data_IF_554063843893
#
_entry.id   IF_554063843893
#
_cell.length_a   1.000
_cell.length_b   1.000
_cell.length_c   1.000
_cell.angle_alpha   90.00
_cell.angle_beta   90.00
_cell.angle_gamma   90.00
#
_symmetry.space_group_name_H-M   'P 1'
#
loop_
_entity.id
_entity.type
_entity.pdbx_description
1 polymer ?
#
# COMPACT_ATOMS: atom_id res chain seq x y z
N UNK A 1 20.13 -7.24 46.56
CA UNK A 1 21.18 -6.44 45.80
C UNK A 1 20.64 -6.47 44.71
N UNK A 2 19.42 -5.75 43.83
CA UNK A 2 18.68 -5.83 42.83
C UNK A 2 19.24 -4.44 41.63
N UNK A 3 19.94 -4.96 40.46
CA UNK A 3 19.87 -3.65 39.66
C UNK A 3 18.90 -3.60 38.67
N UNK A 4 18.01 -2.20 39.16
CA UNK A 4 16.77 -2.05 38.53
C UNK A 4 17.58 -1.33 37.06
N UNK A 5 16.95 -1.62 35.87
CA UNK A 5 17.06 -1.33 34.64
C UNK A 5 16.14 0.32 34.67
N UNK A 6 16.31 1.58 34.61
CA UNK A 6 16.18 2.21 34.28
C UNK A 6 15.23 2.75 32.71
N UNK A 7 14.47 2.87 32.68
CA UNK A 7 13.98 2.66 31.15
C UNK A 7 14.16 4.51 31.42
N UNK A 8 14.96 4.80 30.14
CA UNK A 8 15.20 6.43 30.06
C UNK A 8 13.69 6.82 29.06
N UNK A 9 12.48 6.67 29.59
CA UNK A 9 11.92 8.28 29.51
C UNK A 9 12.14 9.54 29.07
N UNK A 10 12.06 10.13 27.41
CA UNK A 10 12.17 11.09 27.14
C UNK A 10 11.09 12.26 27.28
N UNK A 11 11.65 13.14 28.61
CA UNK A 11 10.30 13.64 28.43
C UNK A 11 10.32 15.10 26.81
N UNK A 12 9.13 15.10 26.41
CA UNK A 12 9.23 16.23 25.77
C UNK A 12 8.16 15.52 24.40
N UNK A 13 8.14 14.42 24.06
CA UNK A 13 6.83 14.47 22.85
C UNK A 13 5.45 14.16 23.32
N UNK A 14 5.14 15.31 23.56
CA UNK A 14 3.16 15.08 24.13
C UNK A 14 2.73 15.74 22.70
N UNK A 15 2.13 15.24 21.90
CA UNK A 15 1.27 15.86 20.28
C UNK A 15 0.59 17.25 21.50
N UNK A 16 0.55 18.22 20.14
CA UNK A 16 0.46 19.24 20.61
C UNK A 16 -1.64 19.60 20.85
N UNK A 17 -2.01 20.71 22.22
CA UNK A 17 -3.46 20.23 22.22
C UNK A 17 -4.54 20.44 21.50
N UNK A 18 -5.06 19.51 20.74
CA UNK A 18 -5.52 19.85 19.20
C UNK A 18 -7.18 21.10 19.80
N UNK A 19 -7.17 22.13 18.62
CA UNK A 19 -8.14 22.85 18.52
C UNK A 19 -9.26 22.55 18.11
N UNK A 20 -10.36 22.76 18.58
CA UNK A 20 -12.07 22.05 17.62
C UNK A 20 -11.75 21.98 16.25
N UNK A 21 -10.80 22.79 15.56
CA UNK A 21 -11.12 22.82 13.83
C UNK A 21 -10.86 21.30 13.77
N UNK A 22 -11.63 20.64 12.50
CA UNK A 22 -11.55 19.38 12.08
C UNK A 22 -9.87 19.25 11.04
N UNK A 23 -9.81 20.04 10.41
CA UNK A 23 -8.45 20.11 9.83
C UNK A 23 -7.04 19.55 10.16
N UNK A 24 -6.62 18.66 9.58
CA UNK A 24 -5.17 18.14 9.69
C UNK A 24 -4.28 18.69 9.94
N UNK A 25 -3.14 18.63 11.10
CA UNK A 25 -2.42 19.23 11.55
C UNK A 25 -1.58 19.59 10.17
N UNK A 26 -1.15 20.11 9.81
CA UNK A 26 0.05 20.53 8.86
C UNK A 26 1.65 19.95 9.45
N UNK A 27 2.17 19.20 8.18
CA UNK A 27 3.09 18.32 8.80
C UNK A 27 4.75 19.18 9.37
N UNK A 28 3.98 20.29 8.15
CA UNK A 28 5.66 21.54 8.60
C UNK A 28 5.40 21.62 10.44
N UNK A 29 4.52 21.81 11.10
CA UNK A 29 3.87 21.96 12.33
C UNK A 29 4.49 21.23 13.29
N UNK A 30 4.75 19.85 12.75
CA UNK A 30 5.93 18.92 13.59
C UNK A 30 7.46 19.58 13.59
N UNK A 31 7.77 20.41 13.10
CA UNK A 31 9.09 21.52 13.46
C UNK A 31 9.14 22.76 13.55
N UNK A 32 8.12 23.48 13.25
CA UNK A 32 8.21 24.92 13.76
C UNK A 32 7.27 25.15 14.86
N UNK A 33 6.31 24.31 15.19
CA UNK A 33 5.60 24.38 16.45
C UNK A 33 6.44 24.56 17.41
N UNK A 34 6.23 24.71 19.43
CA UNK A 34 7.00 24.61 20.33
C UNK A 34 7.28 23.47 20.71
N UNK A 35 8.05 22.65 20.31
CA UNK A 35 8.51 21.62 20.25
C UNK A 35 10.34 21.25 20.24
N UNK A 36 10.69 20.74 21.11
CA UNK A 36 12.70 21.08 21.57
C UNK A 36 13.26 20.55 20.12
N UNK A 37 14.67 21.40 20.77
CA UNK A 37 15.29 20.81 19.49
C UNK A 37 15.70 19.70 19.37
N UNK A 38 15.55 18.79 19.87
CA UNK A 38 15.93 17.25 20.07
C UNK A 38 14.42 16.91 19.03
N UNK A 39 13.26 17.01 19.71
CA UNK A 39 12.30 16.20 18.80
C UNK A 39 12.67 16.88 17.46
N UNK A 40 12.81 18.12 17.24
CA UNK A 40 12.57 18.87 15.64
C UNK A 40 13.75 17.84 14.53
N UNK A 41 14.94 17.49 15.54
CA UNK A 41 15.96 16.99 14.87
C UNK A 41 15.68 15.29 14.95
N UNK A 42 14.85 14.38 15.54
CA UNK A 42 14.14 13.44 15.12
C UNK A 42 13.27 13.09 14.11
N UNK A 43 12.02 14.26 14.40
CA UNK A 43 11.61 14.47 13.19
C UNK A 43 11.97 14.47 11.68
N UNK A 44 13.16 15.35 11.42
CA UNK A 44 14.07 15.37 10.39
C UNK A 44 14.60 14.41 9.77
N UNK A 45 15.13 13.36 10.66
CA UNK A 45 15.52 12.11 10.60
C UNK A 45 14.68 11.14 10.22
N UNK A 46 13.81 11.26 10.86
CA UNK A 46 12.41 10.31 10.41
C UNK A 46 11.87 10.39 9.12
N UNK A 47 11.63 11.90 8.59
CA UNK A 47 11.22 12.34 7.67
C UNK A 47 12.14 12.07 6.61
N UNK A 48 13.05 11.92 6.44
CA UNK A 48 14.59 11.87 5.63
C UNK A 48 14.14 10.50 4.88
N UNK A 49 14.18 9.78 6.34
CA UNK A 49 14.18 8.10 6.02
C UNK A 49 12.62 7.89 5.15
N UNK A 50 11.85 8.25 6.17
CA UNK A 50 10.65 8.09 5.36
C UNK A 50 10.36 8.74 3.11
N UNK A 51 10.65 9.89 3.59
CA UNK A 51 10.65 10.81 2.15
C UNK A 51 11.52 9.79 0.98
N UNK A 52 12.67 9.18 1.65
CA UNK A 52 13.87 8.71 0.72
C UNK A 52 12.77 7.31 0.78
N UNK A 53 12.64 6.41 1.16
CA UNK A 53 11.73 4.75 1.19
C UNK A 53 10.60 4.94 0.38
N UNK A 54 9.63 5.91 0.56
CA UNK A 54 8.30 6.46 -0.17
C UNK A 54 8.48 6.84 -1.57
N UNK A 55 9.08 8.24 -1.65
CA UNK A 55 9.87 8.82 -2.61
C UNK A 55 10.71 7.68 -3.66
N UNK A 56 11.13 7.01 -3.36
CA UNK A 56 11.74 5.83 -4.38
C UNK A 56 11.12 5.00 -4.69
N UNK A 57 9.38 4.97 -4.38
CA UNK A 57 8.24 4.10 -4.72
C UNK A 57 7.75 5.09 -5.90
N UNK A 58 7.55 6.06 -6.00
CA UNK A 58 7.03 7.12 -6.84
C UNK A 58 6.96 6.06 -7.95
N UNK A 59 5.65 6.20 -8.86
CA UNK A 59 5.47 5.97 -10.44
C UNK A 59 6.50 7.01 -11.87
N UNK A 60 6.02 8.36 -11.00
CA UNK A 60 6.64 9.28 -11.48
C UNK A 60 8.62 9.72 -11.34
N UNK A 61 9.33 9.41 -12.11
CA UNK A 61 10.74 9.74 -12.46
C UNK A 61 11.10 10.77 -11.77
N UNK A 62 10.02 12.19 -11.89
CA UNK A 62 11.07 13.01 -11.44
C UNK A 62 10.64 13.43 -10.27
N UNK A 63 9.50 13.05 -9.81
CA UNK A 63 8.74 13.09 -8.51
C UNK A 63 9.66 12.07 -7.60
N UNK A 64 10.14 10.87 -8.02
CA UNK A 64 11.17 10.49 -7.57
C UNK A 64 12.39 10.85 -7.13
N UNK A 65 13.21 11.43 -8.20
CA UNK A 65 14.43 12.05 -8.08
C UNK A 65 13.85 13.17 -7.00
N UNK A 66 13.15 14.06 -7.49
CA UNK A 66 12.46 15.27 -6.69
C UNK A 66 12.84 15.24 -4.79
N UNK A 67 11.84 13.66 -4.67
CA UNK A 67 11.68 13.56 -3.12
C UNK A 67 13.23 12.80 -2.51
N UNK A 68 13.71 11.94 -3.30
CA UNK A 68 15.00 11.99 -3.27
C UNK A 68 16.64 12.98 -2.92
N UNK A 69 16.33 13.78 -3.60
CA UNK A 69 17.06 14.78 -3.51
C UNK A 69 16.44 16.14 -2.12
N UNK A 70 15.69 15.81 -2.09
CA UNK A 70 15.27 16.73 -1.06
C UNK A 70 15.83 16.06 0.50
N UNK A 71 15.72 14.29 0.39
CA UNK A 71 15.69 13.24 1.37
C UNK A 71 17.33 13.74 2.02
N UNK A 72 18.03 13.21 0.39
CA UNK A 72 19.37 13.90 0.30
C UNK A 72 19.77 15.04 1.14
N UNK A 73 19.31 16.10 0.91
CA UNK A 73 20.29 17.50 1.27
C UNK A 73 19.45 17.81 2.68
N UNK A 74 18.14 17.05 3.24
CA UNK A 74 18.23 16.86 4.40
C UNK A 74 18.89 15.62 5.38
N UNK A 75 19.35 14.97 5.08
CA UNK A 75 20.20 14.42 5.79
C UNK A 75 21.81 14.58 6.10
N UNK A 76 22.64 15.47 4.71
CA UNK A 76 23.59 15.65 4.77
C UNK A 76 23.80 17.16 5.85
N UNK A 77 22.47 18.03 6.15
CA UNK A 77 22.57 19.00 6.73
C UNK A 77 22.25 18.31 8.17
N UNK A 78 21.81 17.52 8.64
CA UNK A 78 21.67 16.99 9.41
C UNK A 78 22.87 16.40 10.03
N UNK A 79 23.80 15.64 9.36
CA UNK A 79 25.05 14.89 9.57
C UNK A 79 25.81 16.40 10.43
N UNK A 80 25.50 17.36 10.02
CA UNK A 80 26.37 18.41 10.19
C UNK A 80 26.13 18.81 11.44
N UNK A 81 25.34 18.48 12.73
CA UNK A 81 24.59 18.83 13.96
C UNK A 81 25.78 18.10 14.69
N UNK A 82 26.08 19.04 15.81
CA UNK A 82 27.21 18.20 17.07
C UNK A 82 26.56 16.34 17.66
N UNK A 83 27.69 15.81 17.65
CA UNK A 83 27.04 14.77 18.18
C UNK A 83 26.24 14.19 18.89
N UNK A 84 25.56 14.67 20.15
CA UNK A 84 24.11 15.10 20.60
C UNK A 84 23.03 15.22 20.05
N UNK A 85 23.26 15.09 18.57
CA UNK A 85 21.93 15.41 17.82
C UNK A 85 22.09 14.45 16.67
N UNK A 86 23.32 13.52 16.94
CA UNK A 86 23.44 12.21 15.78
C UNK A 86 22.65 11.45 16.17
N UNK A 87 22.28 11.06 14.84
CA UNK A 87 21.28 9.78 14.89
C UNK A 87 21.46 8.24 15.18
N UNK A 88 20.73 8.23 15.80
CA UNK A 88 20.85 6.59 16.69
C UNK A 88 20.91 5.64 15.27
N UNK A 89 21.98 4.54 15.54
CA UNK A 89 22.49 3.80 13.94
C UNK A 89 21.83 3.77 12.57
N UNK A 90 22.20 3.98 11.39
CA UNK A 90 20.91 3.96 10.44
C UNK A 90 20.49 2.17 10.19
N UNK A 91 19.33 3.22 10.13
CA UNK A 91 18.17 2.06 9.96
C UNK A 91 17.38 2.07 11.47
N UNK A 92 18.02 2.85 12.42
CA UNK A 92 16.66 2.79 13.69
C UNK A 92 16.06 3.73 13.50
N UNK A 93 14.68 3.84 13.71
CA UNK A 93 13.35 4.82 13.25
C UNK A 93 13.10 4.64 14.78
N UNK A 94 13.13 6.00 15.19
CA UNK A 94 12.55 6.87 16.60
C UNK A 94 10.78 6.31 16.42
N UNK A 95 10.92 4.64 17.17
CA UNK A 95 9.09 4.74 17.16
C UNK A 95 8.21 5.64 17.39
N UNK A 96 8.55 6.74 18.36
CA UNK A 96 7.48 7.16 18.62
C UNK A 96 7.48 9.01 17.39
N UNK A 97 8.55 9.23 16.77
CA UNK A 97 8.61 9.97 15.72
C UNK A 97 7.75 9.44 14.76
N UNK A 98 7.80 8.29 14.70
CA UNK A 98 7.49 7.65 13.07
C UNK A 98 6.08 7.49 13.42
N UNK A 99 5.52 6.62 14.38
CA UNK A 99 4.05 6.90 15.04
C UNK A 99 3.58 8.16 14.71
N UNK A 100 4.11 9.17 15.47
CA UNK A 100 3.39 10.98 14.88
C UNK A 100 3.40 11.17 13.70
N UNK A 101 4.37 10.92 12.80
CA UNK A 101 4.51 11.18 11.22
C UNK A 101 3.37 10.20 10.97
N UNK A 102 3.49 9.13 10.97
CA UNK A 102 2.17 8.47 10.70
C UNK A 102 0.75 8.55 10.77
N UNK A 103 0.55 9.18 11.62
CA UNK A 103 -0.99 9.71 12.26
C UNK A 103 -0.87 10.97 11.62
N UNK A 104 -0.21 11.63 11.63
CA UNK A 104 -0.32 12.84 10.78
C UNK A 104 -0.64 12.86 9.13
N UNK A 105 0.12 11.83 8.85
CA UNK A 105 0.12 11.32 7.30
C UNK A 105 -1.63 10.69 6.70
N UNK A 106 -1.85 9.78 8.49
CA UNK A 106 -3.66 9.07 7.95
C UNK A 106 -4.34 10.06 8.27
N UNK A 107 -4.03 11.43 9.27
CA UNK A 107 -5.38 11.95 9.01
C UNK A 107 -5.42 12.80 7.94
N UNK A 108 -4.11 12.98 6.84
CA UNK A 108 -4.15 13.82 5.65
C UNK A 108 -5.14 12.88 5.00
N UNK A 109 -4.29 11.97 5.19
CA UNK A 109 -5.32 10.77 4.14
C UNK A 109 -6.73 10.64 4.22
N UNK A 110 -7.05 10.47 4.79
CA UNK A 110 -8.29 10.75 5.58
C UNK A 110 -9.60 11.96 4.64
N UNK A 111 -8.64 13.35 5.46
CA UNK A 111 -9.04 14.45 4.51
C UNK A 111 -8.84 14.71 3.43
N UNK A 112 -8.39 14.44 2.34
CA UNK A 112 -7.93 14.69 1.17
C UNK A 112 -8.50 12.64 -0.21
N UNK A 113 -9.34 12.33 0.67
CA UNK A 113 -9.51 10.36 -0.07
C UNK A 113 -9.65 11.08 -1.84
N UNK A 114 -9.94 12.29 -2.14
CA UNK A 114 -9.74 12.23 -4.18
C UNK A 114 -7.76 12.14 -4.47
N UNK A 115 -7.03 12.64 -3.69
CA UNK A 115 -5.57 12.42 -4.00
C UNK A 115 -5.26 11.05 -3.38
N UNK A 116 -3.98 10.38 -4.44
CA UNK A 116 -3.84 9.26 -4.06
C UNK A 116 -2.67 9.00 -3.08
N UNK A 117 -2.81 7.97 -2.20
CA UNK A 117 -1.95 8.29 -0.79
C UNK A 117 -0.71 8.50 -0.72
N UNK A 118 0.47 7.93 -1.74
CA UNK A 118 1.29 7.78 -2.10
C UNK A 118 1.92 8.98 -2.09
N UNK A 119 0.84 9.62 -3.40
CA UNK A 119 1.56 11.12 -3.92
C UNK A 119 1.07 12.21 -2.74
N UNK A 120 -0.02 12.05 -1.65
CA UNK A 120 -0.16 12.83 -0.71
C UNK A 120 1.02 12.79 0.07
N UNK A 121 1.64 11.11 0.79
CA UNK A 121 2.52 10.86 1.29
C UNK A 121 3.91 11.66 1.08
N UNK A 122 3.92 11.50 -0.02
CA UNK A 122 5.24 12.15 -0.50
C UNK A 122 5.30 13.72 -0.59
N UNK A 123 4.27 14.43 -0.83
CA UNK A 123 3.97 15.71 -0.56
C UNK A 123 4.00 16.34 0.58
N UNK A 124 2.92 15.80 1.90
CA UNK A 124 3.10 16.19 3.07
C UNK A 124 4.68 15.82 3.72
N UNK A 125 5.61 14.43 3.10
CA UNK A 125 6.64 14.65 3.46
C UNK A 125 7.84 15.26 2.87
N UNK A 126 7.50 16.08 2.11
CA UNK A 126 8.12 17.15 0.72
C UNK A 126 8.00 18.16 2.01
N UNK A 127 6.49 18.38 2.07
CA UNK A 127 6.26 20.00 3.42
C UNK A 127 7.26 19.82 4.60
N UNK A 128 7.17 18.41 4.82
CA UNK A 128 7.95 18.29 6.13
C UNK A 128 9.71 18.62 6.07
N UNK A 129 10.24 18.20 4.46
CA UNK A 129 11.51 18.72 4.50
C UNK A 129 11.90 19.88 4.42
N UNK A 130 10.63 20.68 3.66
CA UNK A 130 10.99 22.36 3.53
C UNK A 130 11.30 22.57 5.04
N UNK A 131 10.20 22.29 5.88
CA UNK A 131 10.25 22.84 7.30
C UNK A 131 11.18 23.04 8.15
N UNK A 132 11.83 21.60 7.63
CA UNK A 132 13.49 20.98 8.10
C UNK A 132 14.36 21.92 7.79
N UNK A 133 14.43 22.16 6.57
CA UNK A 133 15.51 23.04 6.12
C UNK A 133 14.97 24.18 6.18
N UNK A 134 14.19 24.97 6.88
CA UNK A 134 14.05 26.64 7.37
C UNK A 134 14.52 26.44 9.21
N UNK A 135 14.28 25.52 9.67
CA UNK A 135 14.75 25.73 10.95
C UNK A 135 16.17 25.13 11.01
N UNK A 136 16.89 23.86 10.15
CA UNK A 136 18.27 24.20 9.74
C UNK A 136 18.76 25.74 9.50
N UNK A 137 18.28 26.21 8.68
CA UNK A 137 18.46 27.76 8.37
C UNK A 137 18.54 28.52 9.45
N UNK A 138 17.66 28.67 10.79
CA UNK A 138 17.64 29.60 11.32
C UNK A 138 18.97 29.05 12.55
N UNK A 139 19.29 27.59 12.48
CA UNK A 139 20.36 27.71 13.23
C UNK A 139 21.43 27.72 12.87
N UNK A 140 21.91 28.60 11.63
CA UNK A 140 23.01 28.93 10.93
C UNK A 140 24.38 27.98 10.66
N UNK A 141 23.23 26.78 10.42
CA UNK A 141 24.01 25.68 9.39
C UNK A 141 23.78 26.28 8.09
N UNK A 142 24.85 26.54 8.03
CA UNK A 142 25.14 27.03 6.41
C UNK A 142 24.28 26.11 5.36
N UNK A 143 24.25 26.76 4.68
CA UNK A 143 23.18 26.26 3.51
C UNK A 143 24.71 25.09 2.65
N UNK A 144 24.15 24.18 2.56
CA UNK A 144 25.27 23.24 1.40
C UNK A 144 26.41 24.60 0.82
N UNK A 145 27.74 24.81 0.66
CA UNK A 145 27.99 25.80 0.20
C UNK A 145 27.77 25.81 -1.50
N UNK A 146 27.61 26.83 -2.35
CA UNK A 146 27.32 26.91 -3.88
C UNK A 146 28.12 25.30 -4.63
N UNK A 147 29.20 25.03 -4.31
CA UNK A 147 29.96 24.01 -5.30
C UNK A 147 29.12 22.37 -4.59
N UNK A 148 28.54 22.57 -3.29
CA UNK A 148 27.71 21.54 -2.61
C UNK A 148 26.28 21.50 -2.75
N UNK A 149 25.89 22.77 -3.42
CA UNK A 149 24.19 22.97 -3.59
C UNK A 149 23.64 22.56 -5.02
N UNK A 150 24.70 23.06 -6.11
CA UNK A 150 25.01 22.23 -7.78
C UNK A 150 25.54 21.20 -8.14
N UNK A 151 25.92 20.36 -6.78
CA UNK A 151 26.11 18.93 -6.75
C UNK A 151 24.60 18.43 -6.36
N UNK A 152 23.85 18.30 -7.42
CA UNK A 152 22.67 17.41 -7.07
C UNK A 152 23.45 16.42 -6.17
N UNK A 153 22.26 15.78 -5.33
CA UNK A 153 22.31 14.12 -4.98
C UNK A 153 23.74 13.48 -6.10
N UNK A 154 24.75 13.07 -5.46
CA UNK A 154 25.71 12.24 -6.56
C UNK A 154 25.28 12.51 -8.35
N UNK A 155 25.53 12.40 -9.36
CA UNK A 155 24.69 11.82 -10.25
C UNK A 155 24.81 10.55 -10.44
N UNK A 156 25.43 9.70 -9.92
CA UNK A 156 25.63 8.09 -9.14
C UNK A 156 24.37 8.21 -8.19
N UNK A 157 23.93 9.12 -7.35
CA UNK A 157 23.22 8.90 -6.43
C UNK A 157 21.85 9.11 -7.06
N UNK A 158 21.58 10.36 -7.82
CA UNK A 158 20.51 10.75 -8.26
C UNK A 158 20.09 9.54 -9.98
N UNK A 159 20.94 9.09 -10.69
CA UNK A 159 20.67 8.33 -11.09
C UNK A 159 20.46 6.59 -10.40
N UNK A 160 21.49 6.48 -9.19
CA UNK A 160 20.92 5.16 -8.79
C UNK A 160 19.45 5.32 -7.45
N UNK A 161 19.29 6.39 -7.54
CA UNK A 161 17.73 6.61 -7.52
C UNK A 161 16.61 6.67 -8.44
N UNK A 162 17.18 7.09 -9.22
CA UNK A 162 16.35 6.83 -10.46
C UNK A 162 15.96 5.53 -10.61
N UNK A 163 16.71 4.33 -10.45
CA UNK A 163 16.59 2.70 -10.28
C UNK A 163 15.43 2.67 -8.89
N UNK A 164 14.71 1.95 -9.48
CA UNK A 164 13.17 1.32 -9.05
C UNK A 164 13.86 0.40 -7.32
N UNK A 165 13.35 0.51 -6.59
CA UNK A 165 13.69 -0.23 -5.13
C UNK A 165 12.53 -0.95 -4.56
N UNK A 166 12.91 -2.21 -4.42
CA UNK A 166 11.66 -2.76 -3.86
C UNK A 166 12.22 -3.23 -2.40
N UNK A 167 11.32 -2.97 -1.12
CA UNK A 167 11.52 -2.95 0.05
C UNK A 167 13.22 -1.93 0.61
N UNK A 168 13.46 -1.02 -0.72
CA UNK A 168 15.22 -0.48 -0.21
C UNK A 168 15.94 -1.15 -0.66
N UNK A 169 15.87 -2.35 -1.63
CA UNK A 169 17.10 -3.00 -2.36
C UNK A 169 16.63 -3.14 -3.91
N UNK A 170 17.82 -2.63 -4.37
CA UNK A 170 17.81 -2.53 -6.00
C UNK A 170 17.64 -3.97 -6.60
N UNK A 171 17.43 -4.06 -7.94
CA UNK A 171 17.27 -5.05 -8.88
C UNK A 171 18.91 -6.37 -8.54
N UNK A 172 20.16 -5.23 -8.64
CA UNK A 172 21.49 -5.80 -8.27
C UNK A 172 21.38 -7.01 -6.84
N UNK A 173 20.55 -6.23 -5.51
CA UNK A 173 20.35 -6.79 -4.47
C UNK A 173 19.70 -7.88 -4.22
N UNK A 174 18.87 -7.96 -5.51
CA UNK A 174 17.38 -9.28 -5.80
C UNK A 174 18.13 -10.16 -6.72
N UNK A 175 18.34 -9.85 -7.29
CA UNK A 175 18.87 -10.90 -8.77
C UNK A 175 20.44 -10.99 -8.49
N UNK A 176 21.12 -10.70 -7.99
CA UNK A 176 22.70 -10.75 -7.54
C UNK A 176 22.83 -9.93 -9.14
N UNK A 177 24.60 -9.96 -9.00
CA UNK A 177 25.42 -9.49 -10.27
C UNK A 177 24.93 -10.07 -11.74
N UNK A 178 23.62 -10.69 -11.93
CA UNK A 178 23.13 -11.82 -12.95
C UNK A 178 22.43 -10.48 -13.99
N UNK A 179 22.33 -10.95 -15.49
CA UNK A 179 22.09 -10.70 -16.75
C UNK A 179 20.39 -10.15 -16.10
N UNK A 180 19.62 -11.13 -15.27
CA UNK A 180 19.11 -10.68 -14.92
C UNK A 180 18.23 -9.21 -13.97
N UNK A 181 19.15 -9.07 -13.08
CA UNK A 181 19.56 -7.29 -12.53
C UNK A 181 19.76 -6.87 -13.80
N UNK A 182 20.20 -6.83 -14.65
CA UNK A 182 20.07 -5.85 -16.31
C UNK A 182 19.14 -5.36 -16.44
N UNK A 183 18.30 -6.84 -17.00
CA UNK A 183 17.03 -6.91 -17.74
C UNK A 183 15.93 -5.94 -16.45
N UNK A 184 16.39 -6.50 -15.27
CA UNK A 184 15.14 -5.61 -14.38
C UNK A 184 15.19 -4.32 -14.06
N UNK A 185 16.72 -3.36 -13.87
CA UNK A 185 16.84 -2.18 -14.05
C UNK A 185 15.76 -1.68 -15.10
N UNK A 186 15.96 -2.32 -16.29
CA UNK A 186 15.18 -1.94 -18.06
C UNK A 186 13.64 -1.97 -17.61
N UNK A 187 13.35 -2.75 -16.91
CA UNK A 187 12.05 -3.02 -16.63
C UNK A 187 11.15 -1.97 -16.40
N UNK A 188 12.41 -1.52 -15.06
CA UNK A 188 11.60 -0.49 -14.24
C UNK A 188 12.18 1.10 -14.16
N UNK A 189 12.57 0.77 -16.16
CA UNK A 189 13.66 2.43 -16.39
C UNK A 189 12.49 3.21 -16.54
N UNK A 190 12.84 5.00 -16.51
CA UNK A 190 11.47 5.78 -16.73
C UNK A 190 11.37 5.97 -17.73
N UNK A 191 10.01 5.77 -18.22
CA UNK A 191 9.98 6.03 -20.10
C UNK A 191 10.62 6.51 -20.96
N UNK A 192 11.01 5.31 -21.56
CA UNK A 192 11.95 5.20 -22.37
C UNK A 192 12.49 4.69 -23.18
N UNK A 193 12.24 2.59 -22.41
CA UNK A 193 11.51 1.55 -23.56
C UNK A 193 10.08 1.77 -23.96
N UNK A 194 10.07 1.81 -25.29
CA UNK A 194 8.70 1.40 -25.96
C UNK A 194 8.73 0.00 -25.87
N UNK A 195 7.37 -0.53 -26.23
CA UNK A 195 7.32 -1.88 -26.15
C UNK A 195 8.48 -2.58 -26.86
N UNK A 196 8.68 -1.74 -28.12
CA UNK A 196 9.72 -2.72 -29.05
C UNK A 196 10.70 -2.85 -28.65
N UNK A 197 11.38 -2.05 -27.87
CA UNK A 197 12.79 -2.05 -27.08
C UNK A 197 12.74 -3.29 -26.03
N UNK A 198 11.71 -2.94 -25.00
CA UNK A 198 11.37 -3.95 -24.27
C UNK A 198 11.32 -5.18 -24.64
N UNK A 199 10.68 -5.66 -25.67
CA UNK A 199 10.69 -7.02 -26.73
C UNK A 199 11.92 -7.39 -27.13
N UNK A 200 12.84 -6.61 -27.56
CA UNK A 200 14.29 -6.89 -28.22
C UNK A 200 15.41 -7.04 -27.27
N UNK A 201 15.13 -6.14 -25.81
CA UNK A 201 16.26 -6.68 -24.62
C UNK A 201 15.44 -8.03 -24.21
N UNK A 202 13.97 -8.42 -23.97
CA UNK A 202 13.57 -9.73 -23.36
C UNK A 202 14.07 -10.71 -24.56
N UNK A 203 13.72 -10.41 -25.62
CA UNK A 203 13.62 -11.45 -26.22
C UNK A 203 16.20 -12.10 -26.64
N UNK A 204 16.75 -10.79 -26.18
CA UNK A 204 18.07 -11.30 -25.83
C UNK A 204 18.46 -11.78 -25.15
N UNK A 205 17.90 -11.51 -23.84
CA UNK A 205 18.31 -12.24 -22.54
C UNK A 205 17.59 -13.93 -22.17
N UNK A 206 16.36 -13.73 -23.55
CA UNK A 206 15.93 -15.43 -22.99
C UNK A 206 16.78 -16.31 -23.97
N UNK A 207 17.17 -15.48 -25.09
CA UNK A 207 18.13 -16.18 -25.86
C UNK A 207 19.16 -16.86 -25.26
N UNK A 208 19.78 -15.82 -24.57
CA UNK A 208 21.03 -15.92 -23.94
C UNK A 208 21.06 -16.76 -22.60
N UNK A 209 19.96 -16.78 -21.88
CA UNK A 209 19.86 -17.37 -20.65
C UNK A 209 19.44 -18.70 -20.57
N UNK A 210 19.08 -19.67 -21.74
CA UNK A 210 18.48 -21.08 -21.65
C UNK A 210 16.62 -20.68 -22.09
N UNK A 211 16.10 -20.06 -22.59
CA UNK A 211 15.04 -19.77 -22.63
C UNK A 211 13.92 -19.34 -22.06
N UNK A 212 12.55 -19.36 -22.41
CA UNK A 212 11.54 -18.62 -21.12
C UNK A 212 11.95 -19.12 -19.85
N UNK A 213 12.13 -20.36 -19.13
CA UNK A 213 12.33 -20.55 -17.98
C UNK A 213 13.24 -19.64 -17.18
N UNK A 214 14.06 -18.55 -17.73
CA UNK A 214 14.88 -17.72 -17.35
C UNK A 214 14.16 -16.49 -17.00
N UNK A 215 13.05 -16.26 -17.16
CA UNK A 215 12.12 -15.13 -17.23
C UNK A 215 10.98 -15.50 -15.92
N UNK A 216 10.93 -16.96 -15.28
CA UNK A 216 10.39 -17.62 -14.75
C UNK A 216 11.38 -17.99 -12.68
N UNK A 217 12.41 -17.64 -13.10
CA UNK A 217 13.26 -18.00 -12.19
C UNK A 217 12.98 -17.22 -11.26
N UNK A 218 12.75 -17.81 -9.49
CA UNK A 218 12.60 -17.14 -8.64
C UNK A 218 13.41 -16.67 -7.77
N UNK A 219 14.45 -15.52 -7.55
CA UNK A 219 15.16 -15.20 -6.72
C UNK A 219 15.13 -14.37 -5.35
N UNK A 220 15.68 -14.05 -4.39
CA UNK A 220 15.34 -13.97 -2.92
C UNK A 220 15.42 -14.55 -1.86
N UNK A 221 16.58 -14.21 -0.58
CA UNK A 221 16.56 -14.94 0.68
C UNK A 221 15.23 -15.21 1.53
N UNK A 222 14.09 -15.00 1.13
CA UNK A 222 12.95 -15.30 1.99
C UNK A 222 12.00 -16.03 1.45
N UNK A 223 11.09 -16.58 1.94
CA UNK A 223 9.81 -17.44 1.28
C UNK A 223 8.70 -16.61 0.39
N UNK A 224 9.16 -15.40 -0.09
CA UNK A 224 8.34 -14.03 -0.84
C UNK A 224 8.86 -14.05 -2.03
N UNK A 225 9.46 -14.83 -2.96
CA UNK A 225 10.59 -15.28 -4.12
C UNK A 225 10.05 -13.88 -5.01
N UNK A 226 11.02 -13.47 -5.80
CA UNK A 226 10.85 -12.46 -6.74
C UNK A 226 11.44 -13.52 -8.38
N UNK A 227 10.38 -13.03 -9.19
CA UNK A 227 10.55 -13.07 -10.76
C UNK A 227 10.92 -11.93 -11.10
N UNK A 228 11.20 -11.92 -12.57
CA UNK A 228 11.21 -10.56 -13.56
C UNK A 228 9.54 -10.01 -13.79
N UNK A 229 8.60 -10.83 -13.85
CA UNK A 229 7.14 -10.30 -13.95
C UNK A 229 7.07 -9.67 -12.46
N UNK A 230 7.06 -10.37 -11.47
CA UNK A 230 6.63 -9.48 -10.23
C UNK A 230 7.63 -8.58 -10.18
N UNK A 231 8.91 -8.21 -10.68
CA UNK A 231 9.25 -6.92 -10.58
C UNK A 231 8.75 -5.81 -10.93
N UNK A 232 8.30 -6.47 -12.72
CA UNK A 232 7.79 -5.20 -12.94
C UNK A 232 5.97 -5.01 -12.91
N UNK A 233 5.62 -5.92 -12.11
CA UNK A 233 4.64 -5.53 -10.85
C UNK A 233 4.73 -4.56 -10.14
N UNK A 234 6.12 -4.74 -9.36
CA UNK A 234 6.03 -4.16 -8.25
C UNK A 234 6.46 -2.68 -8.14
N UNK A 235 7.24 -2.57 -10.10
CA UNK A 235 7.02 -0.88 -10.40
C UNK A 235 5.76 -0.77 -11.13
N UNK A 236 4.57 -1.07 -11.19
CA UNK A 236 3.59 -0.96 -11.81
C UNK A 236 3.93 -0.33 -13.11
N UNK A 237 4.45 -1.25 -13.86
CA UNK A 237 4.71 -0.99 -15.38
C UNK A 237 3.77 -1.91 -16.17
N UNK A 238 3.10 -1.85 -16.69
CA UNK A 238 1.92 -2.64 -17.85
C UNK A 238 2.68 -2.92 -18.83
N UNK A 239 3.77 -2.05 -19.72
CA UNK A 239 4.13 -2.43 -20.82
C UNK A 239 5.41 -3.07 -20.70
N UNK A 240 6.43 -3.09 -19.47
CA UNK A 240 7.61 -4.39 -19.31
C UNK A 240 6.41 -5.33 -18.57
N UNK A 241 5.42 -5.49 -17.43
CA UNK A 241 4.78 -6.78 -17.71
C UNK A 241 4.29 -7.60 -19.18
N UNK A 242 3.37 -6.52 -19.99
CA UNK A 242 3.35 -7.32 -21.51
C UNK A 242 3.79 -8.29 -22.47
N UNK A 243 5.49 -7.25 -22.19
CA UNK A 243 6.19 -7.98 -23.18
C UNK A 243 7.05 -8.62 -21.94
N UNK A 244 6.88 -8.79 -20.93
CA UNK A 244 7.28 -10.36 -20.07
C UNK A 244 6.46 -11.55 -20.28
N UNK A 245 5.21 -11.13 -20.53
CA UNK A 245 4.36 -12.40 -20.90
C UNK A 245 4.18 -13.13 -22.45
N UNK A 246 4.31 -12.00 -23.03
CA UNK A 246 4.46 -12.00 -24.74
C UNK A 246 5.79 -12.93 -24.90
N UNK A 247 6.61 -12.64 -24.42
CA UNK A 247 7.95 -13.62 -24.24
C UNK A 247 7.88 -14.98 -23.34
N UNK A 248 7.02 -15.09 -22.97
CA UNK A 248 6.37 -16.59 -22.14
C UNK A 248 6.74 -16.85 -20.96
N UNK A 249 6.63 -15.58 -20.17
CA UNK A 249 6.80 -15.43 -18.58
C UNK A 249 5.39 -16.06 -18.12
N UNK A 250 5.69 -16.61 -17.13
CA UNK A 250 4.53 -17.28 -16.50
C UNK A 250 3.65 -16.45 -15.32
N UNK A 251 2.16 -16.25 -15.97
CA UNK A 251 1.06 -15.05 -14.65
C UNK A 251 1.20 -15.87 -13.63
N UNK A 252 1.36 -17.10 -13.79
CA UNK A 252 0.55 -18.01 -12.02
C UNK A 252 1.67 -18.54 -11.51
N UNK A 253 2.90 -18.11 -11.52
CA UNK A 253 4.17 -18.19 -11.16
C UNK A 253 3.82 -18.09 -10.08
N UNK A 254 3.95 -19.03 -8.71
CA UNK A 254 3.83 -18.85 -7.36
C UNK A 254 5.30 -18.36 -7.01
N UNK A 255 5.04 -17.06 -6.00
CA UNK A 255 5.90 -16.40 -6.07
C UNK A 255 6.40 -16.42 -4.29
N UNK A 256 5.39 -17.46 -3.59
CA UNK A 256 5.62 -17.93 -2.15
C UNK A 256 4.36 -17.39 -1.39
N UNK A 257 3.79 -18.69 -0.47
CA UNK A 257 2.99 -18.58 0.13
C UNK A 257 1.30 -18.24 -0.74
N UNK A 258 1.32 -18.68 -1.76
CA UNK A 258 0.47 -18.61 -2.65
C UNK A 258 0.09 -17.63 -3.52
N UNK A 259 1.03 -16.28 -3.85
CA UNK A 259 1.23 -15.30 -4.06
C UNK A 259 1.52 -15.31 -5.61
N UNK A 260 1.10 -14.60 -6.35
CA UNK A 260 1.72 -14.87 -7.61
C UNK A 260 1.20 -13.38 -8.24
N UNK A 261 1.63 -12.95 -9.60
CA UNK A 261 2.27 -11.96 -10.45
C UNK A 261 0.52 -11.34 -10.11
N UNK A 262 -0.30 -11.85 -10.25
CA UNK A 262 -1.83 -11.18 -9.89
C UNK A 262 -1.90 -10.99 -9.05
N UNK A 263 -1.93 -11.69 -7.68
CA UNK A 263 -2.04 -11.72 -6.31
C UNK A 263 -1.36 -9.84 -5.72
N UNK A 264 -0.09 -9.36 -6.31
CA UNK A 264 0.79 -8.78 -6.06
C UNK A 264 -0.16 -7.34 -6.74
N UNK A 265 -0.55 -7.65 -7.90
CA UNK A 265 -1.12 -6.81 -8.61
C UNK A 265 -2.22 -6.33 -8.11
N UNK A 266 -2.99 -7.22 -7.58
CA UNK A 266 -4.74 -7.14 -7.32
C UNK A 266 -3.91 -5.84 -5.57
N UNK A 267 -3.35 -6.22 -5.10
CA UNK A 267 -2.89 -4.81 -3.94
C UNK A 267 -2.52 -3.62 -4.28
N UNK A 268 -2.78 -3.60 -5.92
CA UNK A 268 -2.08 -1.94 -6.53
C UNK A 268 -3.28 -1.50 -6.45
N UNK A 269 -3.02 0.01 -6.61
CA UNK A 269 -4.48 0.41 -6.89
C UNK A 269 -4.69 0.88 -8.41
N UNK A 270 -3.92 0.97 -9.08
CA UNK A 270 -3.63 1.14 -10.35
C UNK A 270 -4.12 -0.30 -11.32
N UNK A 271 -5.26 -0.09 -11.82
CA UNK A 271 -5.06 -1.59 -12.18
C UNK A 271 -4.58 -2.06 -13.74
N UNK A 272 -4.11 -1.29 -14.60
CA UNK A 272 -3.38 -1.61 -15.64
C UNK A 272 -2.38 -2.13 -15.71
N UNK A 273 -1.95 -2.99 -14.42
CA UNK A 273 -1.25 -3.92 -14.52
C UNK A 273 -1.69 -5.46 -14.25
N UNK A 274 -2.79 -5.38 -13.45
CA UNK A 274 -3.23 -6.57 -12.90
C UNK A 274 -4.86 -7.04 -14.51
N UNK A 275 -5.02 -5.93 -15.05
CA UNK A 275 -5.86 -6.22 -16.29
C UNK A 275 -5.00 -6.81 -17.44
N UNK A 276 -3.87 -6.51 -17.50
CA UNK A 276 -2.18 -6.86 -18.31
C UNK A 276 -2.25 -8.44 -17.76
N UNK A 277 -2.45 -8.90 -16.34
CA UNK A 277 -1.71 -9.84 -16.13
C UNK A 277 -3.22 -10.67 -16.61
N UNK A 278 -4.21 -10.76 -16.26
CA UNK A 278 -5.52 -11.23 -16.67
C UNK A 278 -5.97 -11.55 -17.95
N UNK A 279 -5.56 -10.30 -18.54
CA UNK A 279 -6.13 -10.64 -20.71
C UNK A 279 -4.60 -11.49 -20.92
N UNK A 280 -3.77 -12.01 -20.51
CA UNK A 280 -2.60 -13.05 -20.41
C UNK A 280 -2.51 -14.27 -19.48
N UNK A 281 -4.01 -14.70 -19.04
CA UNK A 281 -4.39 -15.85 -18.45
C UNK A 281 -4.14 -15.96 -16.72
N UNK A 282 -3.93 -14.96 -16.37
CA UNK A 282 -3.24 -14.85 -15.26
C UNK A 282 -4.78 -15.35 -13.94
N UNK A 283 -4.92 -16.06 -13.05
CA UNK A 283 -5.71 -16.97 -12.24
C UNK A 283 -6.25 -15.48 -11.54
N UNK A 284 -7.43 -14.84 -11.29
CA UNK A 284 -8.26 -14.13 -10.74
C UNK A 284 -8.65 -14.85 -8.98
N UNK A 285 -8.45 -16.23 -9.48
CA UNK A 285 -8.99 -16.88 -8.12
C UNK A 285 -7.48 -17.07 -7.54
N UNK A 286 -7.65 -16.99 -6.01
CA UNK A 286 -5.71 -17.17 -5.11
C UNK A 286 -6.29 -16.53 -4.32
N UNK A 287 -4.77 -16.49 -3.28
CA UNK A 287 -4.58 -16.16 -2.28
C UNK A 287 -2.93 -15.87 -1.76
N UNK A 288 -2.99 -14.78 -1.26
CA UNK A 288 -1.84 -14.54 -0.46
C UNK A 288 -1.74 -15.00 1.28
N UNK A 289 -0.76 -14.92 2.26
CA UNK A 289 -0.87 -15.17 3.06
C UNK A 289 -2.24 -14.98 4.04
N UNK A 290 -2.58 -13.67 3.82
CA UNK A 290 -3.07 -13.10 4.64
C UNK A 290 -4.91 -12.35 3.65
N UNK A 291 -4.93 -12.73 2.39
CA UNK A 291 -5.81 -12.64 1.99
C UNK A 291 -6.11 -12.97 0.53
N UNK A 292 -7.44 -13.01 0.30
CA UNK A 292 -7.60 -13.31 -1.37
C UNK A 292 -7.57 -12.79 -2.45
N UNK A 293 -7.22 -12.75 -3.64
CA UNK A 293 -6.25 -11.74 -4.26
C UNK A 293 -7.83 -10.94 -4.87
N UNK A 294 -9.12 -11.14 -4.42
CA UNK A 294 -10.48 -10.20 -4.67
C UNK A 294 -10.35 -9.77 -3.88
N UNK A 295 -10.00 -9.53 -2.72
CA UNK A 295 -9.96 -9.03 -0.98
C UNK A 295 -8.51 -7.94 -1.39
N UNK A 296 -7.89 -8.59 -1.89
CA UNK A 296 -6.45 -7.13 -2.08
C UNK A 296 -7.04 -6.42 -2.92
N UNK A 297 -8.05 -6.68 -3.73
CA UNK A 297 -8.36 -5.95 -5.70
C UNK A 297 -9.20 -4.56 -4.42
N UNK A 298 -10.20 -5.25 -3.55
CA UNK A 298 -11.39 -4.85 -2.70
C UNK A 298 -10.31 -3.56 -1.92
N UNK A 299 -9.81 -4.12 -0.89
CA UNK A 299 -8.95 -3.51 -0.33
C UNK A 299 -8.20 -1.70 -0.82
N UNK A 300 -7.49 -2.53 -1.91
CA UNK A 300 -7.08 -1.23 -2.64
C UNK A 300 -7.54 -0.47 -3.05
N UNK A 301 -8.42 -0.85 -3.89
CA UNK A 301 -10.02 0.04 -4.41
C UNK A 301 -10.63 0.64 -3.32
N UNK A 302 -10.97 0.09 -2.05
CA UNK A 302 -11.93 0.98 -1.26
C UNK A 302 -10.92 1.85 -0.44
N UNK A 303 -9.56 1.90 -0.25
CA UNK A 303 -8.30 3.15 -0.27
C UNK A 303 -8.33 4.09 -0.53
N UNK A 304 -8.87 3.83 -2.06
CA UNK A 304 -8.70 4.87 -3.45
C UNK A 304 -9.87 5.31 -4.11
N UNK A 305 -11.02 5.09 -3.61
CA UNK A 305 -12.31 5.66 -3.86
C UNK A 305 -12.59 4.46 -5.28
N UNK A 306 -11.83 3.42 -5.99
CA UNK A 306 -11.76 3.05 -6.92
C UNK A 306 -11.36 1.32 -7.46
N UNK A 307 -12.81 1.10 -7.91
CA UNK A 307 -12.92 -0.13 -7.44
C UNK A 307 -12.67 -1.12 -9.18
N UNK A 308 -12.20 -0.67 -9.80
CA UNK A 308 -11.80 -0.96 -11.31
C UNK A 308 -10.81 -2.50 -11.27
N UNK A 309 -10.24 -2.65 -10.31
CA UNK A 309 -9.18 -3.38 -9.97
C UNK A 309 -9.87 -4.61 -9.44
N UNK A 310 -11.13 -4.49 -8.67
CA UNK A 310 -11.98 -5.74 -8.30
C UNK A 310 -12.86 -6.19 -9.11
N UNK A 311 -13.33 -5.08 -10.16
CA UNK A 311 -13.68 -5.35 -11.26
C UNK A 311 -13.43 -5.70 -11.96
N UNK A 312 -12.38 -6.05 -12.92
CA UNK A 312 -11.62 -6.58 -13.43
C UNK A 312 -11.32 -8.19 -13.02
N UNK A 313 -11.09 -8.21 -11.61
CA UNK A 313 -11.51 -9.81 -10.84
C UNK A 313 -12.40 -10.32 -10.92
N UNK A 314 -13.71 -9.94 -10.78
CA UNK A 314 -14.66 -10.33 -11.34
C UNK A 314 -14.98 -10.83 -12.87
N UNK A 315 -15.05 -10.05 -13.65
CA UNK A 315 -14.62 -10.00 -14.89
C UNK A 315 -13.79 -11.34 -15.82
N UNK A 316 -13.07 -11.34 -14.89
CA UNK A 316 -12.11 -12.78 -15.03
C UNK A 316 -12.49 -13.92 -13.97
N UNK A 317 -13.32 -13.41 -13.15
CA UNK A 317 -14.50 -14.84 -12.76
C UNK A 317 -13.85 -15.36 -11.41
N UNK A 318 -13.47 -13.97 -10.29
CA UNK A 318 -13.48 -14.43 -9.45
C UNK A 318 -14.63 -14.22 -8.59
N UNK A 319 -14.72 -15.55 -7.49
CA UNK A 319 -15.97 -15.32 -6.45
C UNK A 319 -15.66 -14.81 -5.47
N UNK A 320 -16.58 -13.98 -5.39
CA UNK A 320 -16.76 -13.25 -3.67
C UNK A 320 -16.85 -14.30 -2.33
N UNK A 321 -17.46 -15.36 -2.93
CA UNK A 321 -17.75 -15.95 -2.00
C UNK A 321 -16.92 -17.23 -1.56
N UNK A 322 -15.47 -17.02 -2.16
CA UNK A 322 -14.12 -18.41 -2.44
C UNK A 322 -13.70 -17.98 -1.13
N UNK A 323 -14.05 -19.31 -0.33
CA UNK A 323 -13.53 -19.34 1.27
C UNK A 323 -11.81 -19.78 1.20
N UNK A 324 -10.68 -19.15 1.70
CA UNK A 324 -9.90 -19.84 1.81
C UNK A 324 -9.74 -20.07 3.61
N UNK A 325 -9.12 -21.43 4.07
CA UNK A 325 -9.28 -22.00 5.34
C UNK A 325 -7.68 -20.92 6.13
N UNK A 326 -8.37 -19.84 7.20
CA UNK A 326 -7.98 -19.22 7.89
C UNK A 326 -7.65 -17.51 7.39
N UNK A 327 -7.94 -17.73 6.22
CA UNK A 327 -8.08 -15.90 5.73
C UNK A 327 -9.73 -15.67 6.07
N UNK A 328 -9.94 -14.77 6.26
CA UNK A 328 -11.47 -13.94 6.58
C UNK A 328 -12.26 -14.14 5.37
N UNK A 329 -13.38 -14.25 4.94
CA UNK A 329 -14.27 -14.10 3.83
C UNK A 329 -14.30 -12.47 3.22
N UNK A 330 -14.29 -12.71 2.23
CA UNK A 330 -14.73 -10.81 1.77
C UNK A 330 -15.16 -10.26 2.19
N UNK A 331 -16.49 -10.55 2.79
CA UNK A 331 -17.75 -9.88 3.29
C UNK A 331 -17.24 -9.70 4.66
N UNK A 332 -16.72 -10.44 5.15
CA UNK A 332 -15.93 -10.13 6.52
C UNK A 332 -15.37 -8.82 6.68
N UNK A 333 -14.17 -8.77 5.75
CA UNK A 333 -13.48 -7.56 5.22
C UNK A 333 -14.02 -6.51 5.47
N UNK A 334 -15.16 -6.33 4.10
CA UNK A 334 -16.03 -5.19 3.76
C UNK A 334 -16.95 -4.57 4.76
N UNK A 335 -17.31 -5.89 5.29
CA UNK A 335 -18.24 -4.98 7.42
C UNK A 335 -16.95 -4.55 7.95
N UNK A 336 -15.94 -5.49 8.16
CA UNK A 336 -14.61 -4.73 8.88
C UNK A 336 -14.47 -3.62 8.79
N UNK A 337 -13.92 -3.06 7.43
CA UNK A 337 -13.30 -1.73 6.73
C UNK A 337 -14.90 -0.88 6.74
N UNK A 338 -15.95 -1.46 7.35
CA UNK A 338 -17.13 -0.41 6.87
C UNK A 338 -17.45 0.06 5.69
N UNK A 339 -17.39 -0.93 4.90
CA UNK A 339 -17.79 -0.98 3.22
C UNK A 339 -19.29 -0.70 2.40
N UNK A 340 -20.29 -0.34 3.79
CA UNK A 340 -21.81 -0.43 3.80
C UNK A 340 -21.68 0.00 2.37
N UNK A 341 -21.49 1.32 1.92
CA UNK A 341 -21.81 2.22 1.15
C UNK A 341 -21.46 1.07 -0.79
N UNK A 342 -21.03 0.14 -0.36
CA UNK A 342 -19.93 -0.37 -1.83
C UNK A 342 -21.38 -2.21 -1.68
N UNK A 343 -21.37 -2.53 -0.02
CA UNK A 343 -22.42 -3.79 -0.40
C UNK A 343 -23.34 -3.21 -1.29
N UNK A 344 -23.78 -2.30 -0.51
CA UNK A 344 -25.28 -2.21 -0.81
C UNK A 344 -25.77 -1.56 -2.68
N UNK A 345 -24.65 -1.31 -3.36
CA UNK A 345 -24.11 -1.11 -4.06
C UNK A 345 -24.25 -2.25 -5.39
N UNK A 346 -23.26 -3.05 -4.52
CA UNK A 346 -22.78 -4.72 -5.12
C UNK A 346 -23.71 -6.07 -4.45
N UNK A 347 -24.92 -5.45 -3.96
CA UNK A 347 -25.98 -6.57 -3.42
C UNK A 347 -25.97 -7.94 -4.43
N UNK A 348 -25.72 -7.49 -5.56
CA UNK A 348 -26.11 -8.79 -6.41
C UNK A 348 -24.87 -9.71 -6.24
N UNK A 349 -23.58 -9.46 -5.88
CA UNK A 349 -22.72 -10.05 -5.92
C UNK A 349 -22.71 -11.16 -4.75
N UNK A 350 -23.23 -10.73 -3.70
CA UNK A 350 -23.17 -11.82 -1.97
C UNK A 350 -24.12 -12.78 -2.91
N UNK A 351 -23.58 -14.21 -3.01
CA UNK A 351 -24.32 -14.90 -3.80
C UNK A 351 -24.27 -16.52 -2.26
N UNK A 352 -23.28 -15.87 -1.12
CA UNK A 352 -23.50 -16.77 0.34
C UNK A 352 -25.29 -16.31 0.65
N UNK A 353 -25.13 -17.49 1.72
CA UNK A 353 -26.20 -17.77 3.04
C UNK A 353 -26.31 -16.10 3.42
N UNK A 354 -27.72 -15.40 3.21
CA UNK A 354 -27.93 -13.95 3.40
C UNK A 354 -28.11 -14.40 5.07
N UNK A 355 -28.78 -14.97 5.72
CA UNK A 355 -28.55 -15.35 7.17
C UNK A 355 -27.15 -15.35 7.72
N UNK A 356 -26.53 -16.22 7.03
CA UNK A 356 -24.52 -16.01 7.40
C UNK A 356 -24.46 -14.30 7.21
N UNK A 357 -24.59 -13.67 6.41
CA UNK A 357 -24.20 -12.02 6.29
C UNK A 357 -24.81 -11.42 7.17
N UNK A 358 -26.06 -11.37 8.03
CA UNK A 358 -26.50 -11.33 8.75
C UNK A 358 -26.23 -11.42 10.04
N UNK A 359 -25.96 -12.55 10.23
CA UNK A 359 -25.08 -12.83 11.56
C UNK A 359 -23.76 -12.20 11.69
N UNK A 360 -22.99 -11.75 10.54
CA UNK A 360 -21.29 -11.46 10.45
C UNK A 360 -21.73 -9.74 10.95
N UNK A 361 -22.90 -8.84 10.17
CA UNK A 361 -23.48 -7.24 10.23
C UNK A 361 -23.77 -7.09 11.49
N UNK A 362 -24.95 -8.33 12.50
CA UNK A 362 -24.97 -8.20 13.89
C UNK A 362 -24.05 -7.74 15.10
N UNK A 363 -22.90 -9.32 14.55
CA UNK A 363 -21.80 -9.08 15.35
C UNK A 363 -20.94 -7.76 15.60
N UNK A 364 -20.42 -7.73 14.08
CA UNK A 364 -20.30 -6.45 13.83
C UNK A 364 -20.61 -5.17 14.95
N UNK A 365 -21.93 -5.24 14.87
CA UNK A 365 -23.08 -4.02 15.18
C UNK A 365 -22.66 -3.94 16.40
N UNK A 366 -22.58 -4.82 17.44
CA UNK A 366 -23.05 -4.86 18.90
C UNK A 366 -21.66 -4.65 19.79
N UNK A 367 -20.80 -4.83 18.45
CA UNK A 367 -19.34 -4.20 19.17
C UNK A 367 -18.67 -2.94 18.40
N UNK A 368 -19.29 -2.09 17.87
CA UNK A 368 -18.90 -1.40 16.83
C UNK A 368 -19.48 -0.20 16.46
N UNK A 369 -19.56 0.93 16.84
CA UNK A 369 -20.06 2.06 16.58
C UNK A 369 -19.93 2.36 15.29
N UNK A 370 -21.02 2.53 14.08
CA UNK A 370 -21.62 2.73 12.92
C UNK A 370 -21.90 4.42 13.19
N UNK A 371 -20.30 5.04 12.11
CA UNK A 371 -20.02 6.61 11.80
C UNK A 371 -22.13 6.80 11.51
N UNK A 372 -22.01 8.25 12.15
CA UNK A 372 -23.47 8.54 11.53
C UNK A 372 -23.95 8.65 10.43
N UNK A 373 -22.64 9.14 9.42
CA UNK A 373 -22.49 9.31 7.78
C UNK A 373 -22.81 8.05 7.35
N UNK A 374 -22.71 7.18 7.77
CA UNK A 374 -22.81 5.59 7.38
C UNK A 374 -23.77 4.87 7.55
N UNK A 375 -24.93 5.56 8.24
CA UNK A 375 -25.98 5.29 8.83
C UNK A 375 -27.02 4.51 7.40
N UNK A 376 -27.38 5.96 6.41
CA UNK A 376 -28.03 5.40 5.61
C UNK A 376 -27.22 4.28 4.88
N UNK A 377 -26.22 4.42 4.52
CA UNK A 377 -25.57 3.04 3.39
C UNK A 377 -26.00 1.66 4.40
N UNK A 378 -25.90 1.64 5.77
CA UNK A 378 -25.98 0.50 6.41
C UNK A 378 -27.40 0.38 6.75
N UNK A 379 -27.94 1.19 6.71
CA UNK A 379 -29.81 0.58 6.40
C UNK A 379 -30.14 0.29 5.04
N UNK A 380 -29.53 0.58 4.14
CA UNK A 380 -29.73 0.08 2.41
C UNK A 380 -29.50 -1.47 2.91
N UNK A 381 -27.92 -1.99 3.57
CA UNK A 381 -27.91 -3.01 3.69
C UNK A 381 -29.08 -3.92 4.12
N UNK A 382 -29.41 -3.31 5.65
CA UNK A 382 -30.66 -3.84 6.43
C UNK A 382 -31.88 -4.05 5.13
N UNK A 383 -32.43 -3.58 4.75
CA UNK A 383 -33.36 -3.12 3.62
C UNK A 383 -33.32 -4.19 2.52
N UNK A 384 -32.16 -4.22 2.13
CA UNK A 384 -31.68 -5.38 1.29
C UNK A 384 -31.88 -6.52 2.33
N UNK A 385 -31.35 -7.12 3.07
CA UNK A 385 -31.70 -8.26 3.71
C UNK A 385 -33.03 -8.52 4.05
N UNK A 386 -33.82 -7.64 4.08
CA UNK A 386 -34.97 -7.73 4.62
C UNK A 386 -36.38 -8.48 3.23
N UNK A 387 -35.61 -7.53 1.95
CA UNK A 387 -36.01 -7.79 0.82
C UNK A 387 -35.74 -9.34 0.42
N UNK A 388 -34.73 -9.77 1.04
CA UNK A 388 -34.50 -11.39 0.70
C UNK A 388 -34.98 -12.36 1.91
N UNK A 389 -36.02 -11.92 2.58
CA UNK A 389 -36.74 -12.47 3.56
C UNK A 389 -35.79 -12.97 4.77
N UNK A 390 -34.30 -12.00 5.17
CA UNK A 390 -33.64 -12.03 6.95
C UNK A 390 -34.11 -11.07 7.47
N UNK A 391 -34.27 -11.06 8.49
CA UNK A 391 -34.81 -10.08 9.44
C UNK A 391 -34.00 -10.28 11.26
N UNK A 392 -33.77 -8.80 11.21
CA UNK A 392 -32.44 -8.67 12.14
C UNK A 392 -33.57 -8.13 13.81
N UNK A 393 -33.12 -8.63 14.84
CA UNK A 393 -31.77 -9.34 15.12
C UNK A 393 -32.00 -10.95 14.48
N UNK A 394 -30.90 -11.96 14.55
CA UNK A 394 -31.02 -13.46 13.84
C UNK A 394 -31.66 -14.11 15.21
N UNK A 395 -32.77 -14.40 14.79
CA UNK A 395 -33.09 -15.11 15.77
C UNK A 395 -32.64 -16.93 15.74
N UNK A 396 -31.84 -17.23 16.77
CA UNK A 396 -31.16 -18.77 16.60
C UNK A 396 -31.94 -19.74 17.38
N UNK A 397 -33.70 -19.37 18.03
CA UNK A 397 -34.23 -20.50 18.27
C UNK A 397 -35.69 -20.72 16.79
N UNK A 398 -35.09 -20.12 15.78
CA UNK A 398 -36.28 -20.43 14.82
C UNK A 398 -35.35 -21.62 13.81
N UNK A 399 -36.54 -22.15 12.88
CA UNK A 399 -36.26 -23.67 12.08
C UNK A 399 -36.14 -22.09 10.64
N UNK A 400 -34.75 -22.33 10.11
CA UNK A 400 -34.67 -21.98 8.99
C UNK A 400 -35.32 -22.34 7.73
N UNK A 401 -36.07 -22.06 7.05
CA UNK A 401 -36.03 -22.59 5.49
C UNK A 401 -35.50 -22.38 4.31
N UNK A 402 -35.44 -23.02 3.16
CA UNK A 402 -34.54 -22.66 1.83
C UNK A 402 -35.80 -21.90 0.98
N UNK A 403 -35.35 -20.80 0.48
CA UNK A 403 -35.92 -20.83 -0.86
C UNK A 403 -35.61 -21.63 -1.95
N UNK A 404 -36.29 -20.87 -2.93
CA UNK A 404 -35.93 -21.46 -4.01
C UNK A 404 -34.68 -21.19 -4.72
N UNK A 405 -33.58 -20.65 -4.15
CA UNK A 405 -32.68 -20.42 -4.58
C UNK A 405 -31.77 -21.40 -4.06
N UNK A 406 -31.97 -21.51 -2.86
CA UNK A 406 -31.26 -22.67 -1.93
C UNK A 406 -30.85 -21.80 -0.97
N UNK A 407 -31.08 -20.72 -0.40
CA UNK A 407 -30.76 -19.61 0.66
C UNK A 407 -31.28 -19.74 1.89
N UNK A 408 -30.95 -19.94 2.79
CA UNK A 408 -31.52 -19.55 3.83
C UNK A 408 -32.50 -18.62 4.25
N UNK A 409 -34.07 -18.15 4.98
CA UNK A 409 -34.72 -17.31 5.17
C UNK A 409 -35.45 -17.85 6.57
N UNK A 410 -35.80 -16.41 7.05
CA UNK A 410 -36.69 -16.96 8.60
C UNK A 410 -37.96 -16.42 7.99
N UNK A 411 -39.12 -17.72 8.26
CA UNK A 411 -40.45 -17.78 7.91
C UNK A 411 -41.05 -16.75 8.36
N UNK A 412 -40.91 -16.49 9.82
CA UNK A 412 -41.34 -15.61 10.31
C UNK A 412 -41.19 -14.04 10.20
N UNK A 413 -40.19 -13.94 9.31
CA UNK A 413 -39.80 -12.32 9.04
C UNK A 413 -40.90 -11.53 7.92
N UNK A 414 -41.36 -10.59 9.21
CA UNK A 414 -42.75 -10.06 8.43
C UNK A 414 -41.94 -9.21 7.22
N UNK A 415 -42.72 -10.17 6.26
CA UNK A 415 -42.61 -9.96 4.49
C UNK A 415 -43.67 -8.42 4.74
N UNK A 416 -43.31 -7.60 5.26
CA UNK A 416 -44.41 -6.38 4.25
C UNK A 416 -44.95 -6.06 5.80
N UNK A 417 -45.17 -4.28 6.45
CA UNK A 417 -46.78 -4.29 6.56
C UNK A 417 -47.51 -4.20 5.04
#
# INVERSE_FOLDING_TARGET
MMIGLAAMFFPGLSTPARAQDDAPLPMASLVTGAVSDDARTLFCHTGAAALDEQGSTLPDPAQRAAAVDTAWRMRQRLSRLPARFAHPAPGTIDKDAARIINQVLADHVRAEPAIEPHVLIVRELGELGKACAGWLDHRRLAPLAPAERDDHAPDIVRLGYAEFRLSGRRAADIFGSTPAAVLARTLCAPAGHDAATLSREIAAFVAANGGKAALDRKVGPDDHGQSLLGWSVACANPVAASALLDAGADANLDLGHGDTAVGRAAALRDPAVLVTLLAHGGKAEGHDARHTFLENAWLAGHAGGHYAGFDAMIAAGADPDHLVAGIPALWDVVIAEQGWHWLAEHWSLVKDDKVALALRIEQFSENTLVPPDMIPDYRAVFARLKTDGVCLPIRLDVEYKTDAKGHLIQPDCPTHP
#
